data_IF_026044413806
#
_entry.id   IF_026044413806
#
_cell.length_a   1.000
_cell.length_b   1.000
_cell.length_c   1.000
_cell.angle_alpha   90.00
_cell.angle_beta   90.00
_cell.angle_gamma   90.00
#
_symmetry.space_group_name_H-M   'P 1'
#
loop_
_entity.id
_entity.type
_entity.pdbx_description
1 polymer ?
#
# COMPACT_ATOMS: atom_id res chain seq x y z
N UNK A 1 5.91 15.52 -1.92
CA UNK A 1 5.53 14.71 -1.45
C UNK A 1 6.62 13.84 -0.47
N UNK A 2 5.99 13.91 0.68
CA UNK A 2 7.28 13.42 2.10
C UNK A 2 6.96 12.54 2.50
N UNK A 3 6.86 10.60 2.01
CA UNK A 3 6.40 9.76 2.55
C UNK A 3 7.63 9.65 3.52
N UNK A 4 6.21 8.58 4.94
CA UNK A 4 7.40 7.86 5.75
C UNK A 4 8.10 6.84 5.31
N UNK A 5 9.06 6.74 4.53
CA UNK A 5 10.04 5.72 3.81
C UNK A 5 11.17 5.28 4.60
N UNK A 6 11.58 6.54 5.70
CA UNK A 6 12.99 6.18 5.85
C UNK A 6 13.59 4.97 6.32
N UNK A 7 12.92 4.18 7.38
CA UNK A 7 13.51 2.92 7.08
C UNK A 7 13.76 1.99 5.88
N UNK A 8 12.79 2.34 5.09
CA UNK A 8 12.93 1.56 3.79
C UNK A 8 14.27 1.80 3.34
N UNK A 9 14.84 3.40 2.70
CA UNK A 9 15.94 3.80 2.71
C UNK A 9 17.33 3.22 3.43
N UNK A 10 17.16 2.73 3.94
CA UNK A 10 17.95 1.52 4.81
C UNK A 10 17.98 0.79 4.70
N UNK A 11 16.99 -0.10 3.91
CA UNK A 11 16.76 -1.83 3.81
C UNK A 11 18.25 -2.71 3.59
N UNK A 12 18.42 -3.76 4.22
CA UNK A 12 19.72 -4.33 3.94
C UNK A 12 19.10 -5.15 2.70
N UNK A 13 20.34 -5.24 1.79
CA UNK A 13 19.98 -5.90 0.62
C UNK A 13 20.34 -7.60 0.99
N UNK A 14 20.74 -7.75 2.36
CA UNK A 14 20.46 -9.62 2.66
C UNK A 14 19.25 -9.96 3.55
N UNK A 15 18.28 -8.98 2.99
CA UNK A 15 16.83 -9.58 3.55
C UNK A 15 16.04 -10.58 2.60
N UNK A 16 15.26 -11.32 3.63
CA UNK A 16 14.23 -12.63 2.87
C UNK A 16 13.09 -11.80 2.12
N UNK A 17 12.31 -12.30 1.73
CA UNK A 17 10.71 -12.36 1.32
C UNK A 17 9.80 -11.64 2.30
N UNK A 18 10.12 -12.40 3.81
CA UNK A 18 9.17 -12.28 4.56
C UNK A 18 10.23 -10.40 5.72
N UNK A 19 11.25 -10.60 5.44
CA UNK A 19 11.78 -9.37 6.32
C UNK A 19 11.77 -7.98 5.33
N UNK A 20 11.24 -8.27 3.87
CA UNK A 20 11.08 -7.06 3.22
C UNK A 20 9.60 -7.07 3.34
N UNK A 21 8.82 -7.96 3.64
CA UNK A 21 7.19 -7.73 4.06
C UNK A 21 7.35 -6.75 5.24
N UNK A 22 7.98 -6.98 6.02
CA UNK A 22 8.27 -6.43 7.71
C UNK A 22 8.24 -4.95 7.70
N UNK A 23 9.16 -4.69 6.65
CA UNK A 23 9.95 -3.08 6.47
C UNK A 23 8.52 -2.38 5.59
N UNK A 24 8.53 -3.04 4.91
CA UNK A 24 7.09 -2.26 4.17
C UNK A 24 5.90 -2.06 4.62
N UNK A 25 5.41 -3.44 5.71
CA UNK A 25 4.10 -3.13 6.74
C UNK A 25 5.08 -1.84 7.58
N UNK A 26 6.25 -1.46 8.32
CA UNK A 26 5.78 -0.51 9.25
C UNK A 26 6.16 0.68 8.10
N UNK A 27 6.82 0.93 7.17
CA UNK A 27 6.66 1.68 6.62
C UNK A 27 5.20 2.43 6.64
N UNK A 28 4.30 1.72 5.80
CA UNK A 28 3.32 1.93 5.68
C UNK A 28 2.61 2.33 7.34
N UNK A 29 2.60 1.50 8.32
CA UNK A 29 1.99 1.78 9.47
C UNK A 29 2.46 2.88 9.78
N UNK A 30 3.58 3.69 9.78
CA UNK A 30 4.33 4.62 9.98
C UNK A 30 3.73 5.72 9.06
N UNK A 31 3.68 6.02 7.79
CA UNK A 31 2.47 6.66 7.09
C UNK A 31 1.41 6.99 7.03
N UNK A 32 0.72 5.30 7.61
CA UNK A 32 -0.50 5.84 8.25
C UNK A 32 -1.04 6.59 9.27
N UNK A 33 -0.02 6.78 10.39
CA UNK A 33 0.17 7.21 11.27
C UNK A 33 0.66 8.90 11.25
N UNK A 34 0.96 9.27 10.52
CA UNK A 34 1.54 10.68 9.96
C UNK A 34 0.88 11.56 9.51
N UNK A 35 0.07 10.61 8.86
CA UNK A 35 -1.64 11.46 7.69
C UNK A 35 -2.73 11.65 8.83
N UNK A 36 -2.77 11.06 9.81
CA UNK A 36 -3.59 11.32 10.96
C UNK A 36 -3.49 12.88 11.41
N UNK A 37 -2.51 13.33 11.22
CA UNK A 37 -1.62 14.82 11.81
C UNK A 37 -2.68 16.25 10.64
N UNK A 38 -3.18 15.35 9.48
CA UNK A 38 -3.35 16.15 8.29
C UNK A 38 -5.04 15.94 8.27
N UNK A 39 -5.33 15.13 9.16
CA UNK A 39 -6.97 15.03 8.91
C UNK A 39 -8.22 16.46 8.80
N UNK A 40 -7.84 17.51 9.58
CA UNK A 40 -8.60 18.89 9.55
C UNK A 40 -8.38 19.36 8.44
N UNK A 41 -6.97 19.13 7.62
CA UNK A 41 -6.63 19.87 6.45
C UNK A 41 -7.21 19.66 5.48
N UNK A 42 -7.28 17.87 5.52
CA UNK A 42 -7.69 17.55 3.94
C UNK A 42 -9.53 17.68 4.51
N UNK A 43 -10.09 17.69 4.82
CA UNK A 43 -11.62 18.16 5.26
C UNK A 43 -11.84 19.53 4.48
N UNK A 44 -10.85 20.44 4.74
CA UNK A 44 -10.89 22.02 4.20
C UNK A 44 -11.06 22.07 3.23
N UNK A 45 -10.01 21.01 2.52
CA UNK A 45 -9.39 20.73 0.89
C UNK A 45 -10.53 20.01 0.23
N UNK A 46 -11.23 19.01 0.44
CA UNK A 46 -12.07 18.54 -0.10
C UNK A 46 -13.27 18.31 0.44
N UNK A 47 -14.35 19.40 0.32
CA UNK A 47 -15.32 19.89 1.42
C UNK A 47 -16.60 19.40 0.53
N UNK A 48 -17.23 18.84 1.44
CA UNK A 48 -18.13 17.79 0.69
C UNK A 48 -17.63 16.55 -0.21
N UNK A 49 -16.66 16.14 0.42
CA UNK A 49 -16.78 14.67 0.55
C UNK A 49 -17.24 13.98 1.57
N UNK A 50 -17.15 14.56 2.87
CA UNK A 50 -17.62 13.69 3.79
C UNK A 50 -16.76 13.29 4.89
N UNK A 51 -16.46 13.68 5.99
CA UNK A 51 -15.41 13.47 7.14
C UNK A 51 -14.87 12.27 6.77
N UNK A 52 -15.52 11.26 7.04
CA UNK A 52 -14.72 10.25 6.89
C UNK A 52 -14.17 9.25 5.76
N UNK A 53 -14.17 10.25 4.43
CA UNK A 53 -13.88 9.37 3.18
C UNK A 53 -12.53 10.16 2.93
N UNK A 54 -12.07 11.48 3.34
CA UNK A 54 -10.62 12.34 3.00
C UNK A 54 -9.95 11.03 3.90
N UNK A 55 -9.94 10.89 4.56
CA UNK A 55 -8.72 10.10 5.47
C UNK A 55 -8.50 9.19 4.80
N UNK A 56 -9.70 7.72 4.77
CA UNK A 56 -9.62 6.13 4.02
C UNK A 56 -8.97 6.82 2.16
N UNK A 57 -9.20 8.06 1.92
CA UNK A 57 -8.69 8.39 0.17
C UNK A 57 -7.08 8.67 0.30
N UNK A 58 -6.74 9.44 1.28
CA UNK A 58 -5.56 9.69 1.25
C UNK A 58 -4.20 8.53 1.80
N UNK A 59 -5.13 7.67 2.54
CA UNK A 59 -4.07 6.71 3.21
C UNK A 59 -4.26 5.49 1.76
N UNK A 60 -5.85 5.75 0.78
CA UNK A 60 -5.20 4.75 -0.45
C UNK A 60 -4.49 5.24 -1.81
N UNK A 61 -4.20 6.83 -1.58
CA UNK A 61 -2.95 7.49 -2.36
C UNK A 61 -1.71 6.96 -1.92
N UNK A 62 -1.39 7.05 -0.59
CA UNK A 62 -0.05 6.90 -0.22
C UNK A 62 0.22 5.40 0.09
N UNK A 63 -0.89 4.40 -0.11
CA UNK A 63 -0.70 3.26 0.06
C UNK A 63 -0.20 2.49 -1.89
N UNK A 64 -1.02 3.58 -2.32
CA UNK A 64 -0.67 3.39 -4.19
C UNK A 64 0.71 3.69 -4.27
N UNK A 65 1.17 4.69 -3.54
CA UNK A 65 3.04 5.27 -3.68
C UNK A 65 4.06 4.26 -2.95
N UNK A 66 3.33 3.54 -1.98
CA UNK A 66 4.29 3.00 -1.57
C UNK A 66 4.56 1.44 -2.68
N UNK A 67 3.29 1.03 -2.64
CA UNK A 67 3.08 0.15 -3.88
C UNK A 67 3.88 0.22 -5.38
N UNK A 68 4.08 1.51 -5.71
CA UNK A 68 5.23 2.39 -7.11
C UNK A 68 6.27 1.90 -6.30
N UNK A 69 6.81 2.32 -5.31
CA UNK A 69 8.38 2.05 -4.77
C UNK A 69 8.76 0.67 -4.65
N UNK A 70 7.70 -0.08 -3.98
CA UNK A 70 8.17 -1.58 -4.37
C UNK A 70 8.10 -1.69 -5.37
N UNK A 71 7.35 -1.29 -6.60
CA UNK A 71 7.08 -2.06 -7.81
C UNK A 71 8.31 -1.60 -8.77
N UNK A 72 8.52 -0.26 -8.48
CA UNK A 72 9.73 0.28 -9.29
C UNK A 72 8.94 1.33 -9.99
N UNK A 73 8.05 1.42 -10.03
CA UNK A 73 7.07 2.55 -10.53
C UNK A 73 6.81 3.84 -10.64
N UNK A 74 7.67 3.95 -9.33
CA UNK A 74 7.25 5.13 -8.55
C UNK A 74 8.07 6.44 -9.34
N UNK A 75 7.62 7.93 -9.50
CA UNK A 75 8.02 8.86 -11.00
C UNK A 75 8.75 9.72 -10.15
N UNK A 76 8.42 10.22 -8.43
CA UNK A 76 8.92 11.15 -7.82
C UNK A 76 10.29 11.34 -7.43
N UNK A 77 11.30 12.06 -7.66
CA UNK A 77 12.56 12.25 -6.62
C UNK A 77 13.67 11.92 -7.29
N UNK A 78 13.59 12.06 -8.79
CA UNK A 78 14.76 12.00 -10.05
C UNK A 78 16.22 11.78 -9.94
N UNK A 79 17.20 12.70 -9.91
CA UNK A 79 18.39 11.84 -9.52
C UNK A 79 19.20 11.81 -8.15
N UNK A 80 18.14 11.60 -7.48
CA UNK A 80 18.31 11.91 -5.72
C UNK A 80 19.33 10.23 -5.45
N UNK A 81 19.96 10.50 -5.27
CA UNK A 81 21.12 9.42 -4.61
C UNK A 81 20.39 8.26 -3.64
N UNK A 82 19.86 9.25 -2.91
CA UNK A 82 19.07 7.85 -1.80
C UNK A 82 17.72 7.05 -2.26
N UNK A 83 17.41 7.82 -3.21
CA UNK A 83 16.33 7.15 -3.76
C UNK A 83 16.88 6.06 -4.49
N UNK A 84 17.96 6.18 -5.70
CA UNK A 84 18.73 5.36 -6.56
C UNK A 84 19.29 4.18 -6.21
N UNK A 85 19.63 4.72 -4.61
CA UNK A 85 20.66 3.61 -3.20
C UNK A 85 19.21 2.46 -2.86
N UNK A 86 17.89 3.15 -2.55
CA UNK A 86 16.79 2.60 -1.94
C UNK A 86 16.44 0.79 -3.77
N UNK A 87 16.24 1.99 -4.48
CA UNK A 87 15.76 1.31 -5.72
C UNK A 87 17.15 -0.07 -6.56
N UNK A 88 18.30 0.54 -5.83
CA UNK A 88 19.30 -0.48 -6.20
C UNK A 88 19.35 -1.77 -4.82
N UNK A 89 18.81 -1.44 -3.76
CA UNK A 89 18.44 -2.32 -2.86
C UNK A 89 17.50 -3.90 -3.12
N UNK A 90 16.18 -2.54 -3.46
CA UNK A 90 14.94 -3.48 -4.09
C UNK A 90 15.19 -4.47 -4.87
N UNK A 91 15.99 -3.92 -6.10
CA UNK A 91 16.36 -4.70 -7.11
C UNK A 91 17.50 -6.14 -7.08
N UNK A 92 18.67 -5.44 -5.89
CA UNK A 92 19.10 -6.48 -5.05
C UNK A 92 18.16 -7.76 -4.19
N UNK A 93 17.33 -7.08 -3.77
CA UNK A 93 16.40 -7.92 -3.03
C UNK A 93 15.85 -9.31 -3.58
N UNK A 94 15.28 -8.14 -4.54
CA UNK A 94 14.11 -9.18 -5.64
C UNK A 94 15.28 -10.23 -6.49
N UNK A 95 16.14 -9.79 -7.03
CA UNK A 95 16.94 -10.81 -7.61
C UNK A 95 17.60 -11.96 -6.13
N UNK A 96 17.60 -11.87 -4.93
CA UNK A 96 17.57 -13.11 -4.10
C UNK A 96 16.68 -13.51 -3.90
N UNK A 97 15.63 -13.03 -3.86
CA UNK A 97 13.79 -13.71 -3.83
C UNK A 97 13.75 -14.57 -4.89
N UNK A 98 13.79 -13.91 -6.21
CA UNK A 98 13.91 -15.32 -7.22
C UNK A 98 14.78 -16.44 -7.06
N UNK A 99 16.13 -15.95 -6.79
CA UNK A 99 17.46 -16.67 -6.99
C UNK A 99 17.28 -18.39 -6.06
N UNK A 100 16.09 -17.82 -4.88
CA UNK A 100 15.93 -18.65 -4.02
C UNK A 100 14.46 -19.32 -4.09
N UNK A 101 13.76 -19.45 -5.20
CA UNK A 101 12.75 -20.26 -5.74
C UNK A 101 13.18 -20.13 -6.89
N UNK A 102 13.91 -20.83 -7.41
CA UNK A 102 14.43 -20.77 -8.81
C UNK A 102 13.91 -21.80 -9.43
N UNK A 103 12.71 -22.80 -9.46
CA UNK A 103 11.90 -23.34 -9.80
C UNK A 103 10.64 -22.74 -10.46
N UNK A 104 10.04 -21.82 -9.39
CA UNK A 104 8.52 -21.02 -10.03
C UNK A 104 9.09 -19.44 -10.45
N UNK A 105 10.11 -18.38 -9.83
CA UNK A 105 10.52 -17.76 -10.13
C UNK A 105 11.28 -17.55 -11.67
N UNK A 106 11.98 -18.93 -12.56
CA UNK A 106 13.23 -18.51 -13.42
C UNK A 106 12.90 -18.04 -14.64
N UNK A 107 11.54 -17.80 -14.80
CA UNK A 107 11.20 -17.37 -16.17
C UNK A 107 10.80 -15.32 -16.30
N UNK A 108 10.32 -15.25 -15.15
CA UNK A 108 10.00 -14.40 -14.74
C UNK A 108 11.07 -13.35 -14.80
N UNK A 109 11.16 -11.79 -15.41
CA UNK A 109 11.65 -10.34 -14.99
C UNK A 109 11.45 -9.87 -13.63
N UNK A 110 12.79 -9.18 -13.03
CA UNK A 110 12.18 -8.90 -11.87
C UNK A 110 11.14 -7.72 -11.76
N UNK A 111 10.37 -7.30 -12.80
CA UNK A 111 9.46 -6.45 -12.54
C UNK A 111 8.82 -7.44 -12.66
N UNK A 112 8.00 -8.20 -13.18
CA UNK A 112 6.92 -9.54 -12.78
C UNK A 112 7.32 -9.92 -11.63
N UNK A 113 8.56 -10.04 -11.15
CA UNK A 113 8.07 -10.78 -9.56
C UNK A 113 8.10 -9.75 -8.31
N UNK A 114 8.03 -8.34 -8.81
CA UNK A 114 7.86 -7.21 -7.96
C UNK A 114 6.55 -6.78 -7.81
N UNK A 115 5.50 -7.49 -9.21
CA UNK A 115 4.39 -7.16 -9.26
C UNK A 115 3.43 -8.30 -8.48
N UNK A 116 4.35 -9.69 -8.42
CA UNK A 116 3.27 -11.13 -8.34
C UNK A 116 3.65 -10.47 -6.22
N UNK A 117 4.61 -10.06 -5.97
CA UNK A 117 5.10 -9.78 -4.54
C UNK A 117 4.21 -9.19 -4.13
N UNK A 118 3.92 -7.67 -4.62
CA UNK A 118 2.81 -6.39 -4.52
C UNK A 118 1.35 -7.60 -4.17
N UNK A 119 0.97 -7.91 -5.22
CA UNK A 119 -0.35 -8.78 -5.49
C UNK A 119 -0.55 -9.76 -3.89
N UNK A 120 0.92 -10.53 -3.78
CA UNK A 120 0.23 -11.45 -2.62
C UNK A 120 0.42 -10.43 -1.69
N UNK A 121 1.32 -9.62 -1.04
CA UNK A 121 1.34 -9.00 -0.07
C UNK A 121 0.66 -7.60 0.57
N UNK A 122 -0.30 -7.17 -0.82
CA UNK A 122 -1.05 -5.61 -0.48
C UNK A 122 -2.05 -5.51 0.87
N UNK A 123 -2.68 -6.67 0.71
CA UNK A 123 -3.59 -7.12 2.00
C UNK A 123 -2.77 -6.54 3.45
N UNK A 124 -1.57 -7.47 3.33
CA UNK A 124 -1.11 -7.38 4.92
C UNK A 124 -0.82 -5.42 5.20
N UNK A 125 0.02 -4.91 4.20
CA UNK A 125 0.39 -3.86 3.78
C UNK A 125 -1.09 -2.87 3.77
N UNK A 126 -2.12 -2.89 3.48
CA UNK A 126 -3.34 -2.14 3.94
C UNK A 126 -3.73 -2.45 5.25
N UNK A 127 -3.58 -3.46 5.56
CA UNK A 127 -3.96 -3.58 7.29
C UNK A 127 -2.90 -2.86 7.63
N UNK A 128 -1.63 -2.93 7.81
CA UNK A 128 -0.65 -1.98 7.99
C UNK A 128 -1.02 -0.60 8.14
N UNK A 129 -1.46 0.20 7.40
CA UNK A 129 -1.61 1.72 7.02
C UNK A 129 -2.36 2.02 7.66
N UNK A 130 -3.76 0.85 7.40
CA UNK A 130 -4.77 1.53 8.54
C UNK A 130 -4.69 0.84 9.96
N UNK A 131 -4.00 0.56 10.67
CA UNK A 131 -3.92 0.00 11.52
C UNK A 131 -4.14 1.47 12.55
N UNK A 132 -5.10 1.45 13.06
CA UNK A 132 -5.10 2.42 13.93
C UNK A 132 -6.91 2.48 14.66
N UNK A 133 -7.04 2.88 15.61
CA UNK A 133 -8.07 3.06 16.78
C UNK A 133 -9.15 3.96 16.52
N UNK A 134 -8.36 5.40 15.54
CA UNK A 134 -8.92 6.69 14.64
C UNK A 134 -9.89 6.09 13.86
N UNK A 135 -9.71 4.89 13.11
CA UNK A 135 -10.12 5.10 11.98
C UNK A 135 -10.87 3.87 12.24
N UNK A 136 -11.66 3.62 13.26
CA UNK A 136 -13.00 2.82 14.00
C UNK A 136 -14.42 3.23 12.95
N UNK A 137 -14.29 4.48 13.08
CA UNK A 137 -15.61 4.73 11.96
C UNK A 137 -15.22 5.76 10.76
N UNK A 138 -14.06 5.32 10.34
CA UNK A 138 -14.14 5.84 8.70
C UNK A 138 -14.13 4.77 7.76
N UNK A 139 -14.70 5.03 6.65
CA UNK A 139 -15.40 4.48 5.63
C UNK A 139 -14.87 4.89 4.07
N UNK A 140 -14.03 4.03 3.37
CA UNK A 140 -14.03 4.51 1.92
C UNK A 140 -15.43 4.19 1.18
N UNK A 141 -15.04 5.81 0.55
CA UNK A 141 -15.99 6.30 -0.23
C UNK A 141 -17.13 5.79 -0.94
N UNK A 142 -16.23 4.44 -2.01
CA UNK A 142 -16.57 3.48 -2.98
C UNK A 142 -17.35 2.08 -1.98
N UNK A 143 -18.46 1.62 -2.68
CA UNK A 143 -19.11 0.96 -1.89
C UNK A 143 -18.28 -0.57 -3.13
N UNK A 144 -17.54 -1.17 -2.17
CA UNK A 144 -16.41 -1.84 -3.08
C UNK A 144 -16.55 -3.24 -2.09
N UNK A 145 -16.95 -3.10 -1.05
CA UNK A 145 -17.45 -4.23 0.04
C UNK A 145 -18.29 -5.12 -0.10
N UNK A 146 -18.19 -6.52 -0.28
CA UNK A 146 -19.75 -7.35 0.11
C UNK A 146 -20.24 -7.58 -1.74
N UNK A 147 -20.03 -8.65 -2.52
CA UNK A 147 -20.40 -9.01 -3.14
C UNK A 147 -19.95 -9.00 -4.76
N UNK A 148 -20.51 -10.64 -5.21
CA UNK A 148 -19.92 -10.87 -6.81
C UNK A 148 -20.73 -9.75 -7.36
N UNK A 149 -22.11 -8.66 -7.10
CA UNK A 149 -22.61 -8.20 -8.17
C UNK A 149 -23.02 -6.53 -7.63
N UNK A 150 -22.62 -5.91 -8.29
CA UNK A 150 -23.02 -4.50 -7.88
C UNK A 150 -23.99 -3.92 -7.08
N UNK A 151 -25.21 -4.54 -7.26
CA UNK A 151 -26.46 -4.42 -6.34
C UNK A 151 -26.12 -4.25 -4.98
N UNK A 152 -25.38 -5.09 -4.25
CA UNK A 152 -24.84 -5.32 -3.28
C UNK A 152 -23.74 -5.09 -2.15
N UNK A 153 -23.15 -4.42 -3.28
CA UNK A 153 -21.80 -3.70 -2.88
C UNK A 153 -22.19 -3.06 -1.38
N UNK A 154 -21.32 -2.90 -0.53
CA UNK A 154 -21.31 -2.31 0.48
C UNK A 154 -19.71 -1.11 0.55
N UNK A 155 -20.12 0.36 1.04
CA UNK A 155 -18.99 0.61 1.82
C UNK A 155 -18.23 -0.32 3.14
N UNK A 156 -16.63 0.42 3.10
CA UNK A 156 -16.24 -0.24 4.52
C UNK A 156 -17.24 -0.36 5.69
N UNK A 157 -17.06 -1.06 6.64
CA UNK A 157 -17.97 -0.78 7.78
C UNK A 157 -16.91 -0.13 8.31
N UNK A 158 -15.56 -0.19 8.56
CA UNK A 158 -14.94 0.06 9.79
C UNK A 158 -13.76 0.71 9.31
N UNK A 159 -12.44 1.23 9.69
CA UNK A 159 -11.20 0.76 9.44
C UNK A 159 -10.86 1.20 7.90
N UNK A 160 -11.73 1.76 6.94
CA UNK A 160 -11.23 1.74 5.98
C UNK A 160 -10.89 0.36 5.09
N UNK A 161 -11.49 -1.00 5.80
CA UNK A 161 -11.58 -2.18 5.22
C UNK A 161 -12.54 -2.61 4.99
N UNK A 162 -12.62 -3.87 3.89
CA UNK A 162 -13.64 -4.48 4.48
C UNK A 162 -13.48 -6.26 4.66
N UNK A 163 -14.82 -6.45 4.99
CA UNK A 163 -14.77 -7.78 6.20
C UNK A 163 -14.27 -8.74 4.86
N UNK A 164 -13.68 -9.93 5.29
CA UNK A 164 -13.65 -11.26 4.53
C UNK A 164 -15.05 -11.89 4.04
N UNK A 165 -14.75 -12.77 3.44
CA UNK A 165 -15.28 -13.85 2.96
C UNK A 165 -16.39 -14.40 4.54
N UNK A 166 -17.71 -14.31 4.72
CA UNK A 166 -18.62 -15.00 5.52
C UNK A 166 -18.08 -14.80 6.91
N UNK A 167 -17.72 -13.39 7.41
CA UNK A 167 -17.71 -13.08 8.44
C UNK A 167 -15.77 -13.57 9.10
N UNK A 168 -14.89 -13.78 8.47
CA UNK A 168 -14.18 -13.94 8.33
C UNK A 168 -13.64 -12.24 8.76
N UNK A 169 -12.28 -12.13 9.63
CA UNK A 169 -12.14 -10.47 9.44
C UNK A 169 -10.54 -10.51 8.37
N UNK A 170 -11.25 -10.76 7.42
CA UNK A 170 -9.92 -10.33 6.30
C UNK A 170 -9.73 -9.05 5.75
N UNK A 171 -8.82 -8.33 6.21
CA UNK A 171 -8.66 -6.90 6.00
C UNK A 171 -8.56 -6.70 4.29
N UNK A 172 -9.56 -6.78 3.65
CA UNK A 172 -9.44 -6.62 2.62
C UNK A 172 -9.29 -5.28 1.73
N UNK A 173 -8.46 -5.09 0.81
CA UNK A 173 -7.97 -3.70 0.53
C UNK A 173 -9.34 -2.88 -0.81
N UNK A 174 -10.08 -2.06 -0.34
CA UNK A 174 -11.14 -1.32 -0.73
C UNK A 174 -11.12 -0.81 -2.52
N UNK A 175 -9.87 -0.82 -2.04
CA UNK A 175 -9.16 0.25 -3.26
C UNK A 175 -8.37 -0.67 -4.56
N UNK A 176 -8.21 0.18 -5.59
CA UNK A 176 -7.34 -0.36 -6.82
C UNK A 176 -6.67 0.61 -7.10
N UNK A 177 -5.98 1.84 -6.34
CA UNK A 177 -5.50 3.03 -6.96
C UNK A 177 -4.00 2.20 -7.08
N UNK A 178 -3.74 1.31 -6.38
CA UNK A 178 -2.15 0.80 -6.64
C UNK A 178 -1.89 0.32 -8.04
N UNK A 179 -3.28 -0.24 -8.90
CA UNK A 179 -3.37 -0.37 -10.41
C UNK A 179 -3.82 0.93 -11.16
N UNK A 180 -3.94 2.16 -10.78
CA UNK A 180 -3.86 3.53 -11.55
C UNK A 180 -2.40 4.02 -11.63
N UNK A 181 -1.95 4.10 -13.05
CA UNK A 181 -0.85 4.92 -13.11
C UNK A 181 -0.71 6.22 -12.00
N UNK A 182 0.39 6.18 -11.78
CA UNK A 182 0.36 7.43 -10.71
C UNK A 182 0.43 8.73 -11.36
N UNK A 183 0.21 8.87 -12.29
CA UNK A 183 0.08 10.53 -13.09
C UNK A 183 -1.14 10.76 -12.86
N UNK A 184 -2.19 9.57 -12.62
CA UNK A 184 -3.82 9.78 -13.06
C UNK A 184 -4.31 9.52 -11.63
N UNK A 185 -3.92 9.76 -10.42
CA UNK A 185 -4.15 9.54 -9.29
C UNK A 185 -4.06 10.90 -8.71
#
# INVERSE_FOLDING_TARGET
>A
LHLCNKNMEKIATSMTKHDLLLDVCMAAKYEGESLKGYHEQYEVQYPGSGSDFSMCTMLARSFADIGDIVRGRDLYGGNNKRRQQLENNLKTIFEKIKGNNNSTLKGLSIDEVREYWWEENRQQVWKAITCSNELKDNRYFRQTCGGDNKKTTIRTPNQCRCDGAKGAKADQVPTYFDYVPQYLR
#
